data_IF_188306369289
#
_entry.id   IF_188306369289
#
_cell.length_a   1.000
_cell.length_b   1.000
_cell.length_c   1.000
_cell.angle_alpha   90.00
_cell.angle_beta   90.00
_cell.angle_gamma   90.00
#
_symmetry.space_group_name_H-M   'P 1'
#
loop_
_entity.id
_entity.type
_entity.pdbx_description
1 polymer ?
#
# COMPACT_ATOMS: atom_id res chain seq x y z
N UNK A 1 37.11 22.00 -45.38
CA UNK A 1 35.76 20.53 -44.61
C UNK A 1 35.79 20.48 -43.04
N UNK A 2 37.02 20.29 -42.64
CA UNK A 2 37.57 19.90 -41.48
C UNK A 2 36.96 21.79 -40.50
N UNK A 3 37.19 22.68 -41.19
CA UNK A 3 37.15 23.97 -40.24
C UNK A 3 36.03 24.45 -40.24
N UNK A 4 34.50 23.75 -40.87
CA UNK A 4 33.31 23.60 -40.70
C UNK A 4 32.87 22.90 -39.71
N UNK A 5 33.09 22.06 -39.74
CA UNK A 5 32.89 20.76 -38.85
C UNK A 5 33.25 20.99 -37.36
N UNK A 6 34.16 21.45 -37.35
CA UNK A 6 34.77 22.62 -35.91
C UNK A 6 34.25 23.66 -35.35
N UNK A 7 33.75 24.07 -36.31
CA UNK A 7 32.51 25.27 -35.78
C UNK A 7 31.01 25.31 -35.90
N UNK A 8 30.50 23.67 -36.14
CA UNK A 8 29.87 23.27 -36.20
C UNK A 8 29.04 22.35 -35.07
N UNK A 9 30.06 21.74 -34.60
CA UNK A 9 30.17 20.95 -32.93
C UNK A 9 29.89 21.62 -32.34
N UNK A 10 30.18 22.62 -31.48
CA UNK A 10 29.47 23.54 -30.27
C UNK A 10 27.93 23.64 -30.35
N UNK A 11 27.53 23.95 -32.07
CA UNK A 11 26.14 24.58 -31.74
C UNK A 11 25.41 22.98 -31.96
N UNK A 12 26.14 21.70 -32.14
CA UNK A 12 25.13 20.58 -32.09
C UNK A 12 25.24 20.24 -30.69
N UNK A 13 26.42 20.41 -29.96
CA UNK A 13 26.41 20.07 -28.52
C UNK A 13 25.52 20.51 -27.45
N UNK A 14 25.39 21.74 -27.49
CA UNK A 14 23.94 22.91 -27.55
C UNK A 14 22.61 22.32 -27.59
N UNK A 15 22.78 22.28 -29.13
CA UNK A 15 21.23 21.78 -29.33
C UNK A 15 21.02 20.39 -28.57
N UNK A 16 21.66 19.44 -28.87
CA UNK A 16 21.97 17.71 -28.04
C UNK A 16 21.98 18.75 -26.48
N UNK A 17 22.84 19.41 -25.47
CA UNK A 17 21.86 19.49 -24.32
C UNK A 17 20.42 20.11 -24.03
N UNK A 18 20.44 21.04 -24.73
CA UNK A 18 19.33 21.87 -25.23
C UNK A 18 17.70 20.41 -25.32
N UNK A 19 18.12 19.36 -25.83
CA UNK A 19 17.12 18.37 -26.18
C UNK A 19 17.22 17.30 -25.61
N UNK A 20 18.20 17.29 -24.24
CA UNK A 20 18.47 16.20 -23.40
C UNK A 20 17.55 17.04 -21.91
N UNK A 21 17.85 18.47 -22.16
CA UNK A 21 16.98 19.42 -20.60
C UNK A 21 15.54 18.56 -20.71
N UNK A 22 15.30 17.94 -19.39
CA UNK A 22 14.22 16.86 -19.42
C UNK A 22 13.02 18.09 -19.83
N UNK A 23 12.27 17.15 -20.37
CA UNK A 23 10.67 17.90 -20.85
C UNK A 23 9.85 17.59 -18.80
N UNK A 24 9.64 18.81 -18.67
CA UNK A 24 8.56 18.93 -17.36
C UNK A 24 7.16 18.62 -17.69
N UNK A 25 6.83 17.28 -18.13
CA UNK A 25 5.30 16.21 -18.38
C UNK A 25 4.37 17.19 -17.01
N UNK A 26 4.66 16.74 -15.88
CA UNK A 26 3.58 17.81 -14.83
C UNK A 26 4.28 18.87 -13.89
N UNK A 27 3.79 19.94 -12.95
CA UNK A 27 4.35 20.43 -11.71
C UNK A 27 4.27 19.45 -10.87
N UNK A 28 5.37 19.08 -9.94
CA UNK A 28 5.44 17.91 -9.35
C UNK A 28 4.95 18.46 -8.27
N UNK A 29 4.75 19.64 -7.37
CA UNK A 29 4.41 20.57 -6.72
C UNK A 29 3.34 20.46 -5.72
N UNK A 30 2.19 19.89 -7.24
CA UNK A 30 0.73 20.13 -6.90
C UNK A 30 0.60 18.45 -6.23
N UNK A 31 1.69 17.86 -6.13
CA UNK A 31 1.26 16.31 -5.73
C UNK A 31 2.09 16.18 -4.68
N UNK A 32 1.21 15.92 -3.51
CA UNK A 32 1.63 15.39 -2.14
C UNK A 32 3.11 14.24 -2.66
N UNK A 33 4.60 14.08 -1.90
CA UNK A 33 5.00 13.01 -1.72
C UNK A 33 4.61 12.84 0.07
N UNK A 34 5.48 11.48 -0.36
CA UNK A 34 5.00 10.16 1.21
C UNK A 34 5.13 11.68 2.17
N UNK A 35 6.61 12.54 2.24
CA UNK A 35 6.74 13.03 3.23
C UNK A 35 6.04 14.36 3.43
N UNK A 36 5.05 14.80 3.00
CA UNK A 36 3.67 15.63 2.77
C UNK A 36 2.75 14.64 3.06
N UNK A 37 2.44 13.77 3.01
CA UNK A 37 1.21 13.08 3.55
C UNK A 37 1.78 12.39 4.82
N UNK A 38 0.95 12.99 6.33
CA UNK A 38 1.01 12.44 7.26
C UNK A 38 0.95 10.72 7.38
N UNK A 39 -0.08 10.42 6.87
CA UNK A 39 -0.06 8.93 6.88
C UNK A 39 1.05 7.78 6.37
N UNK A 40 1.64 8.45 5.09
CA UNK A 40 2.72 7.56 4.16
C UNK A 40 3.33 7.97 5.17
N UNK A 41 3.95 8.88 5.43
CA UNK A 41 5.14 9.01 6.70
C UNK A 41 5.36 8.31 7.85
N UNK A 42 4.30 8.36 8.54
CA UNK A 42 4.49 7.18 9.29
C UNK A 42 4.06 5.94 9.23
N UNK A 43 3.28 5.49 8.50
CA UNK A 43 3.55 3.93 7.95
C UNK A 43 5.16 3.87 7.13
N UNK A 44 5.74 4.51 6.53
CA UNK A 44 7.12 4.47 5.63
C UNK A 44 7.97 4.33 7.08
N UNK A 45 8.06 4.62 8.25
CA UNK A 45 8.77 4.75 9.12
C UNK A 45 8.69 3.50 10.18
N UNK A 46 7.77 2.71 9.92
CA UNK A 46 7.93 1.69 10.22
C UNK A 46 9.22 0.29 9.94
N UNK A 47 9.99 -0.26 11.19
CA UNK A 47 10.91 -1.08 10.68
C UNK A 47 10.80 -2.30 10.84
N UNK A 48 11.14 -2.96 9.38
CA UNK A 48 11.07 -4.51 9.13
C UNK A 48 11.14 -5.26 10.34
N UNK A 49 10.72 -6.23 10.64
CA UNK A 49 11.18 -7.40 11.48
C UNK A 49 10.45 -7.28 12.99
N UNK A 50 10.15 -5.88 12.99
CA UNK A 50 9.13 -5.60 14.66
C UNK A 50 7.80 -5.18 14.01
N UNK A 51 7.15 -6.36 14.73
CA UNK A 51 5.27 -6.41 14.52
C UNK A 51 5.23 -6.19 15.76
N UNK A 52 4.48 -5.09 16.38
CA UNK A 52 4.24 -5.13 17.52
C UNK A 52 2.78 -5.90 17.72
N UNK A 53 2.15 -6.73 16.59
CA UNK A 53 0.88 -7.36 16.64
C UNK A 53 1.38 -8.91 16.82
N UNK A 54 0.33 -9.50 17.98
CA UNK A 54 0.39 -10.62 18.27
C UNK A 54 -1.13 -11.52 18.15
N UNK A 55 -1.39 -12.73 17.77
CA UNK A 55 -2.47 -13.52 17.72
C UNK A 55 -2.77 -13.80 19.12
N UNK A 56 -3.58 -13.77 19.90
CA UNK A 56 -4.18 -14.48 20.88
C UNK A 56 -4.86 -15.55 20.67
N UNK A 57 -4.58 -16.99 20.47
CA UNK A 57 -4.79 -18.30 19.90
C UNK A 57 -6.09 -18.63 20.52
N UNK A 58 -5.77 -18.37 22.36
CA UNK A 58 -7.26 -18.88 22.65
C UNK A 58 -8.27 -18.12 22.48
N UNK A 59 -8.77 -17.05 21.73
CA UNK A 59 -9.68 -16.51 20.83
C UNK A 59 -9.92 -17.33 19.69
N UNK A 60 -9.39 -18.05 19.58
CA UNK A 60 -9.44 -18.54 18.36
C UNK A 60 -11.09 -19.59 17.55
N UNK A 61 -11.75 -19.00 16.82
CA UNK A 61 -13.17 -19.63 16.56
C UNK A 61 -13.12 -20.08 15.05
N UNK A 62 -13.24 -21.03 15.15
CA UNK A 62 -13.06 -21.94 14.01
C UNK A 62 -14.54 -22.40 13.15
N UNK A 63 -14.99 -21.91 11.76
CA UNK A 63 -16.28 -22.32 10.96
C UNK A 63 -15.50 -23.00 10.05
N UNK A 64 -16.58 -23.57 9.34
CA UNK A 64 -16.41 -24.73 7.94
C UNK A 64 -15.96 -23.87 6.75
N UNK A 65 -15.96 -22.20 7.25
CA UNK A 65 -15.56 -21.58 5.84
C UNK A 65 -14.68 -20.08 6.53
N UNK A 66 -14.67 -20.27 7.82
CA UNK A 66 -14.00 -18.78 8.38
C UNK A 66 -12.96 -19.28 9.54
N UNK A 67 -11.81 -18.41 9.87
CA UNK A 67 -11.57 -18.39 10.95
C UNK A 67 -11.65 -17.24 12.14
N UNK A 68 -11.75 -16.92 13.12
CA UNK A 68 -11.80 -15.61 13.35
C UNK A 68 -10.66 -15.72 14.85
N UNK A 69 -9.76 -15.07 14.47
CA UNK A 69 -9.21 -14.88 15.93
C UNK A 69 -8.53 -13.12 16.43
N UNK A 70 -8.23 -12.61 17.82
CA UNK A 70 -7.88 -11.47 18.05
C UNK A 70 -6.46 -11.26 17.78
N UNK A 71 -6.48 -9.83 17.13
CA UNK A 71 -5.02 -9.62 17.32
C UNK A 71 -4.90 -8.53 18.71
N UNK A 72 -3.69 -8.39 19.15
CA UNK A 72 -3.58 -7.32 20.25
C UNK A 72 -2.25 -6.45 19.61
N UNK A 73 -2.10 -4.98 19.84
CA UNK A 73 -0.77 -4.75 19.48
C UNK A 73 -0.24 -4.35 21.05
N UNK A 74 1.17 -5.09 21.30
CA UNK A 74 1.80 -5.09 22.40
C UNK A 74 2.24 -3.79 22.59
N UNK A 75 2.46 -2.86 22.16
CA UNK A 75 2.43 -1.11 22.64
C UNK A 75 1.56 -0.48 22.74
N UNK A 76 -0.14 -0.95 22.21
CA UNK A 76 -1.26 0.46 22.70
C UNK A 76 -2.08 -0.49 23.48
N UNK A 77 -1.68 -1.83 23.45
CA UNK A 77 -3.18 -2.84 23.69
C UNK A 77 -4.28 -2.65 22.98
N UNK A 78 -4.59 -2.03 22.25
CA UNK A 78 -6.00 -2.19 21.00
C UNK A 78 -6.04 -3.51 20.43
N UNK A 79 -7.16 -4.21 21.08
CA UNK A 79 -7.36 -5.65 19.92
C UNK A 79 -7.93 -4.65 18.71
N UNK A 80 -7.62 -5.82 17.84
CA UNK A 80 -7.91 -6.34 16.41
C UNK A 80 -9.02 -7.69 16.24
N UNK A 81 -10.05 -6.94 15.60
CA UNK A 81 -10.48 -9.04 15.09
C UNK A 81 -9.70 -9.22 13.56
N UNK A 82 -9.11 -10.46 13.62
CA UNK A 82 -8.48 -10.69 12.02
C UNK A 82 -9.62 -11.95 11.85
N UNK A 83 -10.18 -12.03 10.69
CA UNK A 83 -10.80 -13.08 10.17
C UNK A 83 -10.30 -13.23 8.89
N UNK A 84 -10.62 -14.87 8.68
CA UNK A 84 -9.45 -15.80 7.54
C UNK A 84 -10.60 -16.21 7.24
N UNK A 85 -10.93 -15.89 5.23
CA UNK A 85 -11.93 -16.88 4.16
C UNK A 85 -11.38 -17.79 3.81
N UNK A 86 -11.46 -18.94 3.48
CA UNK A 86 -11.17 -20.06 2.64
C UNK A 86 -12.23 -19.86 1.65
N UNK A 87 -11.85 -19.50 0.15
CA UNK A 87 -12.91 -18.94 -0.80
C UNK A 87 -12.30 -20.07 -1.79
N UNK A 88 -13.55 -20.15 -2.69
CA UNK A 88 -13.20 -21.04 -4.08
C UNK A 88 -12.05 -20.45 -5.16
N UNK A 89 -11.43 -21.32 -5.59
CA UNK A 89 -10.41 -20.88 -6.47
C UNK A 89 -9.64 -20.74 -6.17
N UNK A 90 -8.80 -21.16 -4.78
CA UNK A 90 -7.53 -21.04 -4.44
C UNK A 90 -7.52 -19.78 -3.80
N UNK A 91 -8.17 -19.11 -3.46
CA UNK A 91 -8.41 -17.82 -2.96
C UNK A 91 -8.34 -17.63 -1.25
N UNK A 92 -7.91 -16.78 -0.50
CA UNK A 92 -7.92 -16.49 0.91
C UNK A 92 -8.30 -15.14 0.97
N UNK A 93 -9.41 -14.54 1.64
CA UNK A 93 -9.39 -13.30 1.99
C UNK A 93 -8.95 -13.29 3.22
N UNK A 94 -8.02 -11.92 3.92
CA UNK A 94 -7.70 -11.78 5.11
C UNK A 94 -8.32 -10.17 5.16
N UNK A 95 -9.00 -10.61 6.30
CA UNK A 95 -10.13 -9.01 7.03
C UNK A 95 -9.18 -8.89 8.43
N UNK A 96 -8.96 -7.46 8.51
CA UNK A 96 -8.71 -6.78 10.01
C UNK A 96 -9.39 -5.76 10.24
N UNK A 97 -10.24 -5.72 11.23
CA UNK A 97 -10.75 -4.56 11.74
C UNK A 97 -10.93 -4.52 13.36
N UNK A 98 -10.74 -3.38 13.71
CA UNK A 98 -10.90 -2.94 15.12
C UNK A 98 -12.01 -4.06 15.59
N UNK A 99 -11.52 -4.14 16.89
CA UNK A 99 -12.81 -4.89 17.63
C UNK A 99 -13.89 -4.53 18.35
N UNK A 100 -13.48 -3.20 18.77
CA UNK A 100 -14.26 -1.89 19.25
C UNK A 100 -14.24 -1.12 18.71
N UNK A 101 -14.61 -0.33 17.52
CA UNK A 101 -14.14 0.54 16.92
C UNK A 101 -15.25 2.12 17.58
N UNK A 102 -14.73 2.98 17.89
CA UNK A 102 -15.53 4.45 18.02
C UNK A 102 -16.77 4.48 16.97
N UNK A 103 -16.50 4.11 15.84
CA UNK A 103 -17.27 4.61 14.61
C UNK A 103 -16.97 3.18 13.52
N UNK A 104 -17.65 2.07 12.57
CA UNK A 104 -17.71 1.70 11.82
C UNK A 104 -16.59 2.48 10.84
N UNK A 105 -15.45 1.15 10.98
CA UNK A 105 -14.48 1.36 9.63
C UNK A 105 -15.41 1.47 8.20
N UNK A 106 -14.82 2.02 7.22
CA UNK A 106 -15.50 1.67 5.68
C UNK A 106 -14.83 0.62 4.96
N UNK A 107 -16.12 0.21 4.97
CA UNK A 107 -15.78 -1.43 4.05
C UNK A 107 -16.43 -0.70 2.94
N UNK A 108 -15.55 -1.34 1.84
CA UNK A 108 -16.05 -1.16 -0.19
C UNK A 108 -17.43 -1.40 -0.40
N UNK A 109 -18.09 -0.88 -0.97
CA UNK A 109 -19.20 -1.09 -1.54
C UNK A 109 -18.72 -1.02 -3.15
N UNK A 110 -19.77 -2.20 -3.78
CA UNK A 110 -20.31 -1.85 -5.15
C UNK A 110 -19.31 -2.47 -5.78
N UNK A 111 -17.43 -2.23 -5.36
CA UNK A 111 -16.54 -3.37 -5.76
C UNK A 111 -16.43 -4.96 -6.71
N UNK A 112 -17.42 -5.69 -5.26
CA UNK A 112 -17.51 -6.89 -5.67
C UNK A 112 -18.81 -7.19 -6.42
N UNK A 113 -18.96 -7.76 -7.64
CA UNK A 113 -19.88 -7.95 -8.45
C UNK A 113 -20.71 -8.76 -7.52
N UNK A 114 -20.39 -9.83 -6.96
CA UNK A 114 -21.04 -10.89 -5.18
C UNK A 114 -20.11 -11.00 -4.80
N UNK A 115 -20.91 -11.12 -3.27
CA UNK A 115 -19.60 -12.28 -1.96
C UNK A 115 -18.85 -13.63 -2.74
N UNK A 116 -18.09 -13.75 -2.73
CA UNK A 116 -17.14 -14.36 -3.20
C UNK A 116 -17.53 -16.17 -2.25
N UNK A 117 -17.92 -17.46 -2.87
CA UNK A 117 -18.16 -18.56 -2.11
C UNK A 117 -17.29 -19.06 -1.29
N UNK A 118 -17.62 -19.19 -0.33
CA UNK A 118 -16.79 -20.06 0.31
C UNK A 118 -16.68 -21.44 0.38
N UNK A 119 -15.42 -21.88 0.45
CA UNK A 119 -15.31 -23.34 0.70
C UNK A 119 -15.83 -24.37 2.09
N UNK A 120 -15.96 -24.89 1.88
CA UNK A 120 -16.18 -25.94 3.40
C UNK A 120 -15.24 -26.58 4.13
#
# INVERSE_FOLDING_TARGET
MAAFAERMAPVVLLWLAVSLSGTWAVDKGNFKTCDQSAFCKRQRALKPGESPYRALLETMELTSTRLTLQLINDNNKVRLLLELYRLQGNITRVKINELKPLKPRYEVPDVLIREPPTEP
#
